data_IF_862133536455
#
_entry.id   IF_862133536455
#
_cell.length_a   1.000
_cell.length_b   1.000
_cell.length_c   1.000
_cell.angle_alpha   90.00
_cell.angle_beta   90.00
_cell.angle_gamma   90.00
#
_symmetry.space_group_name_H-M   'P 1'
#
loop_
_entity.id
_entity.type
_entity.pdbx_description
1 polymer ?
#
# COMPACT_ATOMS: atom_id res chain seq x y z
N UNK A 1 -51.62 9.13 38.05
CA UNK A 1 -51.22 8.11 38.27
C UNK A 1 -50.53 7.52 37.20
N UNK A 2 -49.59 7.52 36.64
CA UNK A 2 -48.55 6.54 35.86
C UNK A 2 -48.39 4.99 36.25
N UNK A 3 -48.85 4.39 35.28
CA UNK A 3 -48.74 2.62 35.40
C UNK A 3 -47.21 2.76 35.60
N UNK A 4 -47.56 1.37 36.43
CA UNK A 4 -45.68 1.59 36.49
C UNK A 4 -45.30 0.90 34.90
N UNK A 5 -46.11 0.38 34.38
CA UNK A 5 -45.64 -0.72 32.98
C UNK A 5 -45.16 0.65 31.93
N UNK A 6 -45.56 2.21 32.24
CA UNK A 6 -45.38 2.84 31.03
C UNK A 6 -44.07 3.51 31.54
N UNK A 7 -43.72 3.19 33.01
CA UNK A 7 -42.62 3.66 33.35
C UNK A 7 -41.16 2.87 32.88
N UNK A 8 -41.63 1.58 32.43
CA UNK A 8 -40.76 0.45 32.17
C UNK A 8 -40.52 0.88 30.60
N UNK A 9 -41.72 0.96 29.74
CA UNK A 9 -41.61 1.13 28.50
C UNK A 9 -40.87 2.53 28.18
N UNK A 10 -41.38 3.40 28.80
CA UNK A 10 -40.13 4.78 28.52
C UNK A 10 -38.74 4.67 29.00
N UNK A 11 -39.03 3.45 30.24
CA UNK A 11 -36.85 3.71 30.10
C UNK A 11 -36.33 2.55 29.36
N UNK A 12 -37.04 1.86 28.77
CA UNK A 12 -36.66 0.80 27.51
C UNK A 12 -36.78 1.88 26.42
N UNK A 13 -37.14 2.68 26.29
CA UNK A 13 -37.34 3.54 25.07
C UNK A 13 -35.90 4.42 25.25
N UNK A 14 -36.25 5.19 26.42
CA UNK A 14 -34.72 5.89 26.67
C UNK A 14 -33.54 5.08 26.56
N UNK A 15 -33.58 3.95 26.90
CA UNK A 15 -32.32 3.69 27.00
C UNK A 15 -31.92 3.27 25.41
N UNK A 16 -32.99 2.60 24.27
CA UNK A 16 -32.38 2.46 23.34
C UNK A 16 -32.37 3.37 22.59
N UNK A 17 -32.82 4.87 22.74
CA UNK A 17 -32.21 6.33 22.35
C UNK A 17 -30.76 6.44 22.80
N UNK A 18 -30.59 6.45 24.09
CA UNK A 18 -28.82 6.92 24.26
C UNK A 18 -28.10 5.60 23.84
N UNK A 19 -28.61 4.24 23.68
CA UNK A 19 -27.57 3.34 22.86
C UNK A 19 -27.25 3.42 21.63
N UNK A 20 -28.31 3.82 20.84
CA UNK A 20 -27.85 4.65 19.46
C UNK A 20 -27.40 5.89 19.35
N UNK A 21 -27.17 6.26 20.19
CA UNK A 21 -26.05 7.36 20.17
C UNK A 21 -25.23 7.53 20.90
N UNK A 22 -24.59 5.82 21.46
CA UNK A 22 -23.18 5.93 21.82
C UNK A 22 -22.66 5.39 20.56
N UNK A 23 -23.23 5.21 19.34
CA UNK A 23 -22.41 4.60 18.20
C UNK A 23 -21.88 5.89 17.64
N UNK A 24 -20.70 6.16 17.78
CA UNK A 24 -19.55 7.15 17.18
C UNK A 24 -19.72 8.53 18.31
N UNK A 25 -18.57 8.39 19.36
CA UNK A 25 -17.96 9.42 19.81
C UNK A 25 -17.02 9.62 18.74
N UNK A 26 -17.03 9.92 17.38
CA UNK A 26 -16.01 10.71 16.35
C UNK A 26 -16.14 11.80 17.09
N UNK A 27 -15.28 12.63 17.32
CA UNK A 27 -15.18 14.21 17.52
C UNK A 27 -16.02 14.80 16.27
N UNK A 28 -17.70 15.43 16.65
CA UNK A 28 -18.21 16.01 16.08
C UNK A 28 -17.18 17.01 15.31
N UNK A 29 -17.18 16.90 14.02
CA UNK A 29 -15.88 17.40 13.41
C UNK A 29 -17.00 18.33 12.48
N UNK A 30 -17.21 19.50 13.71
CA UNK A 30 -18.22 20.81 13.28
C UNK A 30 -17.47 21.52 12.07
N UNK A 31 -16.39 20.88 11.04
CA UNK A 31 -15.36 21.49 9.96
C UNK A 31 -15.41 20.54 9.09
N UNK A 32 -15.35 21.02 7.53
CA UNK A 32 -15.27 20.80 6.40
C UNK A 32 -12.95 20.30 6.52
N UNK A 33 -13.07 18.89 6.05
CA UNK A 33 -11.90 18.87 5.88
C UNK A 33 -11.78 17.61 5.43
N UNK A 34 -10.44 16.61 5.74
CA UNK A 34 -9.80 15.46 5.50
C UNK A 34 -9.57 14.86 6.66
N UNK A 35 -9.86 13.67 7.18
CA UNK A 35 -9.34 13.07 8.01
C UNK A 35 -8.59 11.78 7.06
N UNK A 36 -7.52 11.87 8.13
CA UNK A 36 -6.72 10.51 7.70
C UNK A 36 -6.08 9.47 8.60
N UNK A 37 -7.29 9.03 9.67
CA UNK A 37 -6.85 8.35 10.37
C UNK A 37 -6.46 8.36 11.48
N UNK A 38 -5.32 9.45 12.06
CA UNK A 38 -4.36 10.04 13.11
C UNK A 38 -4.78 11.61 13.37
N UNK A 39 -4.78 12.01 12.23
CA UNK A 39 -4.52 13.23 11.89
C UNK A 39 -5.91 13.60 11.11
N UNK A 40 -6.77 15.08 11.84
CA UNK A 40 -7.44 15.64 10.90
C UNK A 40 -7.32 17.05 10.11
N UNK A 41 -7.50 17.35 9.05
CA UNK A 41 -6.58 18.68 7.98
C UNK A 41 -8.44 19.21 7.57
N UNK A 42 -8.42 20.49 8.44
CA UNK A 42 -9.39 21.52 7.91
C UNK A 42 -9.28 22.12 6.41
N UNK A 43 -10.61 22.41 5.60
CA UNK A 43 -10.39 23.18 4.57
C UNK A 43 -9.33 24.81 4.31
N UNK A 44 -9.56 25.28 5.80
CA UNK A 44 -8.26 26.36 5.51
C UNK A 44 -6.94 26.21 5.95
N UNK A 45 -6.91 24.76 6.50
CA UNK A 45 -5.29 23.97 6.57
C UNK A 45 -4.64 24.07 5.26
N UNK A 46 -5.84 22.92 4.63
CA UNK A 46 -5.43 22.79 3.07
C UNK A 46 -4.70 24.03 2.23
N UNK A 47 -5.79 24.75 2.28
CA UNK A 47 -5.91 25.93 1.83
C UNK A 47 -5.16 26.89 1.54
N UNK A 48 -4.51 27.20 2.67
CA UNK A 48 -2.88 28.18 3.38
C UNK A 48 -2.09 27.19 2.86
N UNK A 49 -1.74 26.13 2.92
CA UNK A 49 -0.57 25.44 2.29
C UNK A 49 -0.33 24.91 1.02
N UNK A 50 -2.14 25.08 0.72
CA UNK A 50 -1.47 24.95 -1.15
C UNK A 50 -0.73 26.78 -1.46
N UNK A 51 -1.75 27.94 -1.04
CA UNK A 51 -1.11 28.90 -0.96
C UNK A 51 0.42 29.40 -0.77
N UNK A 52 0.97 28.82 0.20
CA UNK A 52 2.37 28.73 0.52
C UNK A 52 2.88 27.72 -0.20
N UNK A 53 2.37 26.51 -0.94
CA UNK A 53 3.45 25.38 -1.53
C UNK A 53 2.94 26.39 -3.14
N UNK A 54 2.46 26.94 -3.86
CA UNK A 54 2.10 27.69 -4.97
C UNK A 54 3.51 29.19 -4.77
N UNK A 55 4.08 29.57 -3.64
CA UNK A 55 4.63 30.52 -3.93
C UNK A 55 6.22 30.29 -4.62
N UNK A 56 6.27 32.15 -5.42
CA UNK A 56 7.16 31.18 -6.13
C UNK A 56 8.72 30.69 -4.96
N UNK A 57 8.70 31.13 -3.73
CA UNK A 57 10.27 30.69 -2.67
C UNK A 57 9.54 29.12 -2.85
N UNK A 58 8.58 28.67 -3.01
CA UNK A 58 8.27 27.07 -2.83
C UNK A 58 8.22 26.28 -3.63
N UNK A 59 7.45 26.79 -4.92
CA UNK A 59 7.29 26.23 -6.19
C UNK A 59 8.37 25.41 -6.62
N UNK A 60 9.97 25.40 -6.76
CA UNK A 60 11.31 24.48 -6.31
C UNK A 60 10.64 23.19 -5.78
N UNK A 61 10.09 23.34 -4.40
CA UNK A 61 10.33 21.77 -3.81
C UNK A 61 8.91 21.28 -3.82
N UNK A 62 7.89 21.35 -5.16
CA UNK A 62 6.74 20.98 -5.23
C UNK A 62 7.26 19.58 -5.81
N UNK A 63 6.76 18.25 -5.29
CA UNK A 63 7.20 16.85 -5.89
C UNK A 63 5.52 16.19 -6.91
N UNK A 64 6.41 16.10 -7.95
CA UNK A 64 5.32 15.68 -9.45
C UNK A 64 4.75 13.86 -8.57
N UNK A 65 3.47 14.09 -8.56
CA UNK A 65 3.10 12.63 -8.27
C UNK A 65 3.31 11.67 -8.80
N UNK A 66 3.66 10.23 -8.44
CA UNK A 66 4.16 9.12 -9.16
C UNK A 66 3.45 8.10 -8.59
N UNK A 67 2.13 7.21 -8.75
CA UNK A 67 1.69 6.71 -8.07
C UNK A 67 0.66 5.82 -8.73
N UNK A 68 0.01 4.86 -8.07
CA UNK A 68 -1.38 4.13 -8.65
C UNK A 68 -2.66 4.85 -8.44
N UNK A 69 -3.50 5.82 -7.43
CA UNK A 69 -4.06 6.51 -6.88
C UNK A 69 -5.05 7.54 -7.92
N UNK A 70 -4.22 7.80 -9.20
CA UNK A 70 -4.19 8.89 -9.70
C UNK A 70 -3.83 8.38 -11.69
N UNK A 71 -4.74 8.46 -12.50
CA UNK A 71 -4.16 8.21 -13.66
C UNK A 71 -2.67 9.29 -14.10
N UNK A 72 -1.64 8.45 -14.86
CA UNK A 72 -0.71 9.21 -15.14
C UNK A 72 -0.76 9.69 -16.37
N UNK A 73 -1.68 10.11 -17.00
CA UNK A 73 -2.08 11.12 -17.88
C UNK A 73 -2.12 12.59 -17.10
N UNK A 74 -2.57 12.89 -16.10
CA UNK A 74 -2.98 14.07 -15.32
C UNK A 74 -1.17 14.54 -14.63
N UNK A 75 -1.09 15.62 -14.82
CA UNK A 75 0.02 15.67 -14.08
C UNK A 75 -0.23 16.67 -12.67
N UNK A 76 -0.39 15.69 -11.88
CA UNK A 76 -0.73 15.81 -10.44
C UNK A 76 0.76 16.23 -9.77
N UNK A 77 0.46 16.98 -9.01
CA UNK A 77 1.66 17.92 -7.73
C UNK A 77 1.46 17.48 -6.59
N UNK A 78 2.46 17.77 -5.50
CA UNK A 78 1.91 17.20 -4.20
C UNK A 78 2.98 17.88 -3.37
N UNK A 79 1.96 18.56 -2.15
CA UNK A 79 2.67 18.93 -1.22
C UNK A 79 2.79 18.49 0.62
N UNK A 80 3.66 18.19 0.69
CA UNK A 80 3.63 17.65 2.56
C UNK A 80 2.62 18.90 2.81
N UNK A 81 1.49 18.30 4.14
CA UNK A 81 1.19 18.63 5.17
C UNK A 81 1.26 18.17 6.45
N UNK A 82 1.32 18.94 7.83
CA UNK A 82 1.63 18.62 8.80
C UNK A 82 0.43 18.72 10.21
N UNK A 83 -0.05 17.69 10.30
CA UNK A 83 -1.06 18.12 11.74
C UNK A 83 -0.84 19.14 12.52
N UNK A 84 -1.41 19.95 12.77
CA UNK A 84 -1.49 21.08 13.68
C UNK A 84 -0.52 21.13 14.91
N UNK A 85 -0.25 21.77 15.19
CA UNK A 85 1.03 21.91 16.32
C UNK A 85 2.12 21.34 15.97
N UNK A 86 2.31 20.74 15.13
CA UNK A 86 3.69 19.82 14.47
C UNK A 86 4.88 20.89 13.68
N UNK A 87 5.67 20.91 14.31
CA UNK A 87 6.77 22.07 14.01
C UNK A 87 7.60 21.02 12.80
N UNK A 88 8.02 22.08 11.72
CA UNK A 88 8.87 21.42 10.87
C UNK A 88 10.13 20.76 10.67
N UNK A 89 10.52 19.94 11.03
CA UNK A 89 12.12 19.61 11.74
C UNK A 89 12.77 19.07 9.93
N UNK A 90 13.15 20.28 9.92
CA UNK A 90 14.62 20.38 8.45
C UNK A 90 14.03 20.29 7.17
N UNK A 91 14.32 20.25 6.28
CA UNK A 91 14.07 20.63 4.70
C UNK A 91 14.64 18.52 4.78
N UNK A 92 14.75 17.73 4.93
CA UNK A 92 15.78 16.39 4.26
C UNK A 92 14.07 15.45 5.24
N UNK A 93 13.19 15.94 5.65
CA UNK A 93 12.14 15.09 5.78
C UNK A 93 11.22 14.83 5.01
N UNK A 94 11.06 15.94 4.21
CA UNK A 94 9.66 16.51 2.88
C UNK A 94 9.21 14.91 2.11
N UNK A 95 10.43 14.11 1.78
CA UNK A 95 10.14 13.13 0.66
C UNK A 95 9.37 12.23 1.82
N UNK A 96 9.85 11.86 3.32
CA UNK A 96 9.16 11.19 4.33
C UNK A 96 7.82 11.86 4.76
N UNK A 97 7.50 12.61 4.60
CA UNK A 97 6.11 13.20 5.03
C UNK A 97 5.05 12.41 4.42
N UNK A 98 4.31 11.90 5.71
CA UNK A 98 2.93 10.83 5.88
C UNK A 98 1.80 11.09 5.53
N UNK A 99 1.49 12.85 5.34
CA UNK A 99 0.86 13.30 4.90
C UNK A 99 0.86 14.08 3.35
N UNK A 100 0.15 14.32 2.72
CA UNK A 100 0.47 15.25 1.32
C UNK A 100 -0.79 15.39 0.80
N UNK A 101 -0.95 16.48 0.49
CA UNK A 101 -1.97 17.04 -0.18
C UNK A 101 -2.04 17.44 -2.04
N UNK A 102 -2.71 16.16 -2.81
CA UNK A 102 -2.25 16.03 -4.03
C UNK A 102 -3.21 17.25 -5.09
N UNK A 103 -2.62 18.09 -6.46
CA UNK A 103 -3.50 19.36 -6.35
C UNK A 103 -2.72 19.58 -8.19
N UNK A 104 -3.48 19.52 -8.78
CA UNK A 104 -3.64 19.95 -10.15
C UNK A 104 -2.62 21.62 -10.64
N UNK A 105 -2.48 21.47 -12.07
CA UNK A 105 -1.26 22.37 -12.21
C UNK A 105 -1.97 23.62 -11.74
N UNK A 106 -3.03 23.97 -11.60
CA UNK A 106 -3.99 25.35 -11.44
C UNK A 106 -4.04 25.68 -9.76
N UNK A 107 -3.98 24.61 -9.08
CA UNK A 107 -3.56 24.36 -7.43
C UNK A 107 -4.62 23.93 -7.38
N UNK A 108 -6.16 23.36 -8.48
CA UNK A 108 -7.08 23.14 -7.48
C UNK A 108 -6.94 21.77 -6.44
N UNK A 109 -7.16 21.37 -5.44
CA UNK A 109 -6.86 20.17 -4.70
C UNK A 109 -7.94 19.16 -5.36
N UNK A 110 -7.08 18.16 -5.39
CA UNK A 110 -7.84 16.79 -6.19
C UNK A 110 -7.90 16.10 -4.42
N UNK A 111 -7.36 16.01 -3.58
CA UNK A 111 -7.28 14.90 -2.57
C UNK A 111 -6.35 14.93 -1.75
N UNK A 112 -6.91 14.23 -0.71
CA UNK A 112 -5.39 14.32 0.54
C UNK A 112 -4.99 12.99 0.28
N UNK A 113 -3.99 12.67 0.72
CA UNK A 113 -3.31 11.07 0.81
C UNK A 113 -2.14 11.11 1.70
N UNK A 114 -2.61 9.91 2.47
CA UNK A 114 -1.39 9.32 3.66
C UNK A 114 -0.74 8.41 3.78
N UNK A 115 0.10 8.28 4.25
CA UNK A 115 0.93 7.21 3.52
C UNK A 115 0.83 5.81 4.65
N UNK A 116 0.45 4.06 3.84
CA UNK A 116 0.69 3.20 4.53
C UNK A 116 1.39 3.26 5.59
N UNK A 117 1.32 1.63 6.04
CA UNK A 117 2.32 0.41 6.69
C UNK A 117 3.32 0.08 5.60
N UNK A 118 2.73 -0.28 4.26
CA UNK A 118 3.64 -0.60 3.07
C UNK A 118 4.24 0.18 2.52
N UNK A 119 4.40 1.71 3.10
CA UNK A 119 4.95 2.72 2.21
C UNK A 119 4.12 3.09 0.78
N UNK A 120 2.99 2.74 0.54
CA UNK A 120 1.99 3.35 -0.24
C UNK A 120 1.14 4.34 0.06
N UNK A 121 0.75 4.63 -0.62
CA UNK A 121 -0.13 5.95 -0.13
C UNK A 121 -1.92 5.55 -0.44
N UNK A 122 -3.26 6.22 0.31
CA UNK A 122 -4.42 6.05 0.12
C UNK A 122 -4.90 7.36 0.30
N UNK A 123 -6.04 7.09 -0.43
CA UNK A 123 -6.85 8.67 0.05
C UNK A 123 -7.57 8.46 1.44
N UNK A 124 -7.58 9.76 2.17
CA UNK A 124 -7.98 10.58 3.32
C UNK A 124 -9.23 10.43 2.86
N UNK A 125 -9.78 10.61 3.80
CA UNK A 125 -11.59 10.35 4.09
C UNK A 125 -12.08 12.07 3.91
N UNK A 126 -12.43 12.20 2.80
CA UNK A 126 -13.12 13.90 2.50
C UNK A 126 -14.74 13.97 3.58
N UNK A 127 -14.66 14.78 4.44
CA UNK A 127 -15.87 15.27 5.54
C UNK A 127 -16.16 16.31 5.20
N UNK A 128 -17.88 16.64 4.70
CA UNK A 128 -18.53 17.38 4.15
C UNK A 128 -19.47 17.28 5.48
N UNK A 129 -19.57 18.40 5.90
CA UNK A 129 -20.72 18.57 6.99
C UNK A 129 -22.46 18.49 6.31
N UNK A 130 -22.12 18.82 4.78
CA UNK A 130 -23.69 18.66 4.21
C UNK A 130 -23.75 17.03 3.91
N UNK A 131 -22.63 16.01 3.72
CA UNK A 131 -22.85 14.75 3.67
C UNK A 131 -23.56 14.28 5.06
N UNK A 132 -24.18 13.05 4.92
CA UNK A 132 -24.79 12.18 5.69
C UNK A 132 -23.86 10.75 5.79
N UNK A 133 -23.81 10.40 7.05
CA UNK A 133 -22.78 9.17 7.24
C UNK A 133 -23.75 8.01 6.44
N UNK A 134 -24.71 7.97 6.10
CA UNK A 134 -25.36 7.21 5.30
C UNK A 134 -25.39 6.84 4.22
N UNK A 135 -25.12 7.89 3.27
CA UNK A 135 -24.88 8.20 1.99
C UNK A 135 -23.29 8.21 1.17
N UNK A 136 -22.60 7.96 2.51
CA UNK A 136 -20.93 7.04 2.34
C UNK A 136 -21.28 5.59 2.14
N UNK A 137 -21.84 5.00 2.95
CA UNK A 137 -22.03 2.99 2.47
C UNK A 137 -22.49 2.99 1.80
N UNK A 138 -24.20 3.22 1.65
CA UNK A 138 -25.07 3.13 0.86
C UNK A 138 -24.49 3.32 -0.75
N UNK A 139 -23.52 3.28 -1.27
CA UNK A 139 -23.47 3.33 -2.34
C UNK A 139 -24.62 1.93 -3.38
N UNK A 140 -25.51 2.04 -3.94
CA UNK A 140 -26.26 1.64 -4.05
C UNK A 140 -26.12 0.16 -4.91
N UNK A 141 -24.55 0.53 -5.52
CA UNK A 141 -24.23 -0.93 -6.32
C UNK A 141 -22.45 -1.12 -6.16
N UNK A 142 -22.30 -0.75 -5.30
CA UNK A 142 -20.67 -0.85 -5.21
C UNK A 142 -20.43 -2.51 -5.12
N UNK A 143 -19.31 -2.72 -5.19
CA UNK A 143 -18.50 -4.07 -5.42
C UNK A 143 -17.24 -4.19 -5.01
N UNK A 144 -16.88 -3.64 -3.97
CA UNK A 144 -15.50 -3.63 -3.48
C UNK A 144 -15.32 -2.34 -2.65
N UNK A 145 -13.85 -2.37 -2.32
CA UNK A 145 -13.23 -0.99 -1.36
C UNK A 145 -11.72 -0.54 -1.88
N UNK A 146 -12.21 0.90 -1.96
CA UNK A 146 -10.69 1.35 -2.26
C UNK A 146 -9.66 1.85 -1.24
N UNK A 147 -9.03 0.69 -0.85
CA UNK A 147 -7.83 0.94 0.23
C UNK A 147 -6.64 1.78 -0.14
N UNK A 148 -6.87 2.75 -1.47
CA UNK A 148 -5.57 3.35 -2.13
C UNK A 148 -5.04 2.67 -3.20
N UNK A 149 -3.76 2.51 -2.95
CA UNK A 149 -3.56 1.25 -4.38
C UNK A 149 -3.78 0.17 -4.74
N UNK A 150 -4.75 -0.69 -3.65
CA UNK A 150 -5.14 -1.89 -3.74
C UNK A 150 -7.18 -1.66 -3.67
N UNK A 151 -7.59 -2.11 -4.92
CA UNK A 151 -9.23 -2.25 -5.28
C UNK A 151 -9.62 -3.49 -4.12
N UNK A 152 -10.10 -3.41 -3.40
CA UNK A 152 -10.53 -5.33 -2.98
C UNK A 152 -12.09 -5.30 -2.73
N UNK A 153 -11.94 -6.51 -3.69
CA UNK A 153 -13.69 -6.92 -4.08
C UNK A 153 -14.50 -7.48 -2.86
N UNK A 154 -16.03 -7.41 -2.78
CA UNK A 154 -16.68 -7.66 -2.09
C UNK A 154 -16.85 -9.58 -1.78
N UNK A 155 -16.57 -9.59 -3.04
CA UNK A 155 -16.64 -11.09 -2.70
C UNK A 155 -14.93 -11.83 -1.72
N UNK A 156 -13.84 -10.97 -2.07
CA UNK A 156 -12.62 -11.28 -1.26
C UNK A 156 -12.87 -11.57 0.72
N UNK A 157 -13.83 -9.71 0.43
CA UNK A 157 -14.59 -9.51 1.83
C UNK A 157 -14.97 -10.52 2.58
N UNK A 158 -16.32 -11.34 1.97
CA UNK A 158 -16.55 -11.85 1.90
C UNK A 158 -16.40 -12.98 3.09
N UNK A 159 -15.60 -13.47 1.98
CA UNK A 159 -14.45 -14.78 1.95
C UNK A 159 -13.58 -14.75 3.37
N UNK A 160 -12.76 -13.51 3.50
CA UNK A 160 -12.31 -13.35 4.78
C UNK A 160 -13.38 -12.92 6.02
N UNK A 161 -14.35 -12.83 6.07
CA UNK A 161 -15.48 -12.38 6.90
C UNK A 161 -16.14 -13.58 7.55
N UNK A 162 -15.63 -14.91 6.20
CA UNK A 162 -16.18 -16.11 6.68
C UNK A 162 -15.50 -17.27 7.73
N UNK A 163 -13.97 -16.84 7.00
CA UNK A 163 -12.58 -17.15 7.76
C UNK A 163 -12.40 -16.79 8.89
N UNK A 164 -13.11 -15.32 9.31
CA UNK A 164 -12.85 -15.08 10.72
C UNK A 164 -13.96 -14.95 11.80
N UNK A 165 -15.11 -15.35 11.14
CA UNK A 165 -16.57 -15.63 11.79
C UNK A 165 -15.60 -17.49 12.64
N UNK A 166 -15.80 -18.82 11.28
CA UNK A 166 -15.32 -19.54 11.77
C UNK A 166 -14.11 -19.64 12.98
N UNK A 167 -13.30 -18.77 13.23
CA UNK A 167 -12.23 -18.62 13.35
C UNK A 167 -12.46 -18.53 15.03
N UNK A 168 -13.42 -17.07 15.33
CA UNK A 168 -14.15 -17.13 16.38
C UNK A 168 -15.11 -17.90 16.96
N UNK A 169 -15.71 -18.66 16.38
CA UNK A 169 -16.32 -19.87 16.86
C UNK A 169 -15.82 -21.15 17.21
N UNK A 170 -14.11 -21.14 17.02
CA UNK A 170 -13.64 -21.93 17.76
C UNK A 170 -12.99 -21.31 18.93
N UNK A 171 -13.40 -20.46 19.69
CA UNK A 171 -13.00 -20.14 20.69
C UNK A 171 -11.30 -19.47 20.30
N UNK A 172 -11.28 -19.52 19.26
CA UNK A 172 -9.56 -18.98 18.93
C UNK A 172 -9.74 -17.11 19.39
N UNK A 173 -9.02 -17.06 20.48
CA UNK A 173 -8.76 -15.65 20.92
C UNK A 173 -7.44 -14.97 20.17
N UNK A 174 -7.15 -15.46 18.81
CA UNK A 174 -5.75 -14.84 18.14
C UNK A 174 -6.32 -13.96 17.62
N UNK A 175 -7.29 -13.41 17.49
CA UNK A 175 -7.88 -11.93 16.57
C UNK A 175 -7.30 -10.58 17.15
N UNK A 176 -6.17 -10.38 17.12
CA UNK A 176 -5.69 -8.73 17.67
C UNK A 176 -7.39 -8.17 17.77
N UNK A 177 -7.60 -7.38 18.97
CA UNK A 177 -8.33 -5.76 19.24
C UNK A 177 -7.85 -5.13 18.45
N UNK A 178 -8.69 -4.42 18.20
CA UNK A 178 -8.47 -3.47 17.35
C UNK A 178 -8.29 -1.92 18.55
N UNK A 179 -6.88 -1.59 17.93
CA UNK A 179 -6.39 0.02 18.88
C UNK A 179 -6.08 0.73 17.89
N UNK A 180 -6.68 2.26 17.82
CA UNK A 180 -6.58 3.05 16.84
C UNK A 180 -8.09 4.01 17.41
N UNK A 181 -7.96 5.07 16.30
CA UNK A 181 -8.81 6.64 16.49
C UNK A 181 -10.00 6.07 15.91
N UNK A 182 -10.10 4.93 15.04
CA UNK A 182 -11.75 5.21 14.52
C UNK A 182 -12.65 4.49 15.20
N UNK A 183 -12.75 3.65 15.99
CA UNK A 183 -13.55 3.08 17.07
C UNK A 183 -13.01 3.49 18.65
N UNK A 184 -14.12 3.29 19.51
CA UNK A 184 -13.67 3.70 20.61
C UNK A 184 -13.69 1.68 21.19
N UNK A 185 -12.42 1.64 22.05
CA UNK A 185 -11.85 0.53 22.69
C UNK A 185 -12.87 -0.83 23.35
N UNK A 186 -14.03 0.30 24.05
CA UNK A 186 -14.59 -0.53 24.77
C UNK A 186 -15.44 -1.14 23.88
N UNK A 187 -16.10 -1.12 22.77
CA UNK A 187 -17.06 -2.07 21.87
C UNK A 187 -16.03 -3.33 21.26
N UNK A 188 -14.79 -3.00 21.81
CA UNK A 188 -13.93 -4.78 21.41
C UNK A 188 -14.21 -5.13 19.93
N UNK A 189 -14.05 -4.47 18.63
CA UNK A 189 -13.88 -4.68 17.83
C UNK A 189 -12.62 -5.70 17.52
N UNK A 190 -12.58 -6.56 16.87
CA UNK A 190 -11.47 -7.47 16.14
C UNK A 190 -11.07 -7.79 14.98
N UNK A 191 -9.62 -7.42 14.79
CA UNK A 191 -9.44 -7.08 13.22
C UNK A 191 -8.36 -8.45 12.59
N UNK A 192 -9.42 -9.00 11.11
CA UNK A 192 -8.42 -9.97 10.65
C UNK A 192 -8.20 -9.34 9.39
N UNK A 193 -7.23 -10.11 9.21
CA UNK A 193 -5.85 -9.16 7.52
C UNK A 193 -6.87 -10.04 6.23
N UNK A 194 -6.49 -9.06 5.39
CA UNK A 194 -7.41 -9.48 4.21
C UNK A 194 -6.39 -10.82 3.65
N UNK A 195 -5.08 -10.12 3.16
CA UNK A 195 -4.03 -10.73 2.50
C UNK A 195 -2.79 -10.81 3.70
N UNK A 196 -3.62 -12.23 4.54
CA UNK A 196 -2.74 -13.46 5.21
C UNK A 196 -2.31 -14.27 3.70
N UNK A 197 -1.22 -14.31 3.77
CA UNK A 197 -0.42 -15.19 2.83
C UNK A 197 -0.67 -16.50 3.21
N UNK A 198 -1.21 -17.11 1.92
CA UNK A 198 -1.65 -18.50 2.15
C UNK A 198 -2.28 -19.27 3.56
N UNK A 199 -3.21 -19.33 3.84
CA UNK A 199 -4.13 -20.01 4.62
C UNK A 199 -3.20 -21.53 5.51
N UNK A 200 -1.85 -21.89 5.60
CA UNK A 200 -1.30 -22.91 6.51
C UNK A 200 -0.70 -22.17 7.79
N UNK A 201 -1.58 -21.83 8.72
CA UNK A 201 -1.57 -22.16 10.31
C UNK A 201 -0.12 -21.18 10.83
N UNK A 202 -0.61 -20.34 11.61
CA UNK A 202 -0.41 -19.62 12.42
C UNK A 202 0.93 -19.85 13.59
N UNK A 203 2.01 -19.59 12.61
CA UNK A 203 3.19 -19.63 13.61
C UNK A 203 3.99 -18.24 13.23
N UNK A 204 3.98 -16.97 14.17
CA UNK A 204 4.24 -15.88 13.71
C UNK A 204 6.14 -15.82 13.90
N UNK A 205 6.59 -15.80 12.57
CA UNK A 205 8.02 -15.75 12.86
C UNK A 205 8.24 -14.28 13.10
N UNK A 206 9.40 -13.99 13.80
CA UNK A 206 9.88 -12.43 13.97
C UNK A 206 9.65 -11.05 13.30
N UNK A 207 9.96 -12.14 11.80
CA UNK A 207 10.33 -10.52 10.45
C UNK A 207 9.25 -10.71 9.50
N UNK A 208 8.13 -11.37 9.97
CA UNK A 208 6.53 -10.75 8.92
C UNK A 208 6.29 -9.63 8.50
N UNK A 209 6.39 -9.33 7.10
CA UNK A 209 5.62 -7.43 6.80
C UNK A 209 4.23 -7.69 7.74
N UNK A 210 4.01 -6.86 8.53
CA UNK A 210 2.81 -6.13 9.34
C UNK A 210 1.64 -6.19 7.69
N UNK A 211 0.65 -6.82 8.33
CA UNK A 211 -0.16 -6.89 6.91
C UNK A 211 -1.15 -5.14 6.97
N UNK A 212 -1.12 -4.71 5.59
CA UNK A 212 -1.41 -3.24 5.61
C UNK A 212 -3.26 -3.35 5.55
N UNK A 213 -3.51 -4.61 5.04
CA UNK A 213 -5.33 -4.16 5.45
C UNK A 213 -6.15 -5.38 6.00
N UNK A 214 -7.18 -4.60 6.61
CA UNK A 214 -7.86 -5.86 7.68
C UNK A 214 -9.52 -5.06 7.58
N UNK A 215 -10.02 -6.87 7.52
CA UNK A 215 -11.32 -6.47 7.86
C UNK A 215 -11.42 -6.24 9.81
N UNK A 216 -12.76 -4.95 9.88
CA UNK A 216 -13.15 -4.95 10.92
C UNK A 216 -14.33 -5.91 11.45
N UNK A 217 -14.52 -6.50 12.29
CA UNK A 217 -15.46 -7.63 12.70
C UNK A 217 -15.93 -7.03 14.35
N UNK A 218 -16.98 -7.33 14.71
CA UNK A 218 -17.64 -7.23 16.41
C UNK A 218 -17.79 -8.91 16.58
N UNK A 219 -18.11 -8.86 17.73
CA UNK A 219 -17.63 -9.50 18.62
C UNK A 219 -18.73 -10.60 17.91
N UNK A 220 -19.74 -11.06 17.23
CA UNK A 220 -20.42 -11.67 16.48
C UNK A 220 -19.54 -12.40 15.37
N UNK A 221 -18.83 -11.93 14.75
CA UNK A 221 -18.13 -12.37 13.87
C UNK A 221 -19.01 -11.19 12.14
N UNK A 222 -19.77 -10.65 12.97
CA UNK A 222 -20.48 -9.12 11.50
C UNK A 222 -19.35 -8.45 11.18
N UNK A 223 -19.18 -8.52 9.73
CA UNK A 223 -18.31 -7.64 9.31
C UNK A 223 -18.82 -5.74 9.70
N UNK A 224 -17.91 -5.15 9.94
CA UNK A 224 -18.54 -3.66 10.36
C UNK A 224 -18.01 -2.68 9.55
N UNK A 225 -16.48 -2.84 8.94
CA UNK A 225 -15.55 -1.99 8.31
C UNK A 225 -14.28 -2.64 7.65
N UNK A 226 -13.91 -1.89 6.76
CA UNK A 226 -12.54 -2.78 5.96
C UNK A 226 -11.44 -1.14 6.50
N UNK A 227 -10.58 -1.80 6.62
CA UNK A 227 -9.38 -0.20 7.00
C UNK A 227 -8.11 -0.77 6.46
N UNK A 228 -7.47 0.46 6.47
CA UNK A 228 -5.64 0.13 5.90
C UNK A 228 -4.38 0.74 7.12
N UNK A 229 -4.08 0.10 7.49
CA UNK A 229 -3.25 0.67 8.21
C UNK A 229 -1.90 1.14 7.71
N UNK A 230 -1.87 2.74 8.68
CA UNK A 230 -0.59 3.84 8.53
C UNK A 230 0.50 3.49 8.75
N UNK A 231 1.25 4.17 8.08
CA UNK A 231 2.73 4.35 8.63
C UNK A 231 3.28 4.50 10.08
N UNK A 232 1.77 5.28 11.01
CA UNK A 232 1.95 4.86 12.44
C UNK A 232 1.75 4.33 12.85
N UNK A 233 1.32 3.32 12.63
CA UNK A 233 0.01 2.13 13.68
C UNK A 233 -0.87 2.61 13.73
N UNK A 234 -1.80 3.38 13.11
CA UNK A 234 -3.04 4.01 13.23
C UNK A 234 -3.90 3.46 12.07
N UNK A 235 -4.96 3.47 11.66
CA UNK A 235 -5.78 3.11 11.09
C UNK A 235 -6.73 4.02 10.23
N UNK A 236 -6.89 4.08 8.64
CA UNK A 236 -7.95 4.95 7.88
C UNK A 236 -8.99 3.84 7.12
N UNK A 237 -10.16 4.34 7.07
CA UNK A 237 -11.29 3.83 6.62
C UNK A 237 -11.11 3.33 4.93
N UNK A 238 -11.72 2.23 4.23
CA UNK A 238 -10.94 2.22 3.01
C UNK A 238 -12.87 2.72 2.55
N UNK A 239 -12.78 3.11 1.12
CA UNK A 239 -14.22 4.08 0.26
C UNK A 239 -14.52 2.51 0.09
N UNK A 240 -15.87 2.67 0.60
CA UNK A 240 -16.90 1.47 -0.30
C UNK A 240 -17.15 1.97 -2.08
N UNK A 241 -16.58 1.69 -3.14
CA UNK A 241 -17.09 1.96 -4.37
C UNK A 241 -17.23 0.92 -5.53
N UNK A 242 -18.10 1.24 -6.39
CA UNK A 242 -18.24 0.81 -7.91
C UNK A 242 -17.22 0.93 -8.89
N UNK A 243 -16.36 0.05 -8.71
CA UNK A 243 -15.24 -0.16 -9.84
C UNK A 243 -16.09 -0.64 -10.80
N UNK A 244 -16.47 -0.24 -11.78
CA UNK A 244 -16.55 -1.11 -13.34
C UNK A 244 -15.05 -1.71 -13.68
N UNK A 245 -15.08 -2.91 -13.59
CA UNK A 245 -14.37 -3.57 -14.08
C UNK A 245 -14.35 -3.60 -15.29
N UNK A 246 -13.71 -3.26 -16.16
CA UNK A 246 -13.75 -3.44 -17.61
C UNK A 246 -14.00 -4.62 -17.57
N UNK A 247 -15.32 -4.61 -19.04
CA UNK A 247 -16.15 -5.96 -18.69
C UNK A 247 -15.04 -6.68 -19.39
N UNK A 248 -15.54 -8.02 -19.34
CA UNK A 248 -14.36 -9.56 -19.61
C UNK A 248 -14.55 -9.58 -21.18
N UNK A 249 -13.95 -8.47 -21.84
CA UNK A 249 -13.59 -8.28 -23.19
C UNK A 249 -14.62 -8.74 -24.35
N UNK A 250 -15.90 -8.49 -24.10
CA UNK A 250 -17.51 -9.00 -24.92
C UNK A 250 -16.93 -9.09 -26.91
N UNK A 251 -15.62 -9.19 -26.90
CA UNK A 251 -15.00 -8.82 -27.94
C UNK A 251 -13.42 -9.81 -28.19
N UNK A 252 -14.10 -10.85 -28.28
CA UNK A 252 -13.02 -11.78 -29.22
C UNK A 252 -13.41 -11.52 -30.54
N UNK A 253 -14.21 -10.14 -31.00
CA UNK A 253 -14.13 -9.74 -32.24
C UNK A 253 -13.47 -8.31 -32.23
N UNK A 254 -12.93 -7.44 -31.57
CA UNK A 254 -12.07 -6.34 -31.67
C UNK A 254 -11.09 -6.72 -31.81
N UNK A 255 -10.22 -8.26 -31.78
CA UNK A 255 -8.79 -8.45 -32.03
C UNK A 255 -8.40 -7.49 -32.89
N UNK A 256 -8.74 -6.72 -33.97
CA UNK A 256 -8.76 -5.83 -34.98
C UNK A 256 -8.15 -4.25 -35.04
N UNK A 257 -8.25 -4.09 -33.49
CA UNK A 257 -7.53 -3.12 -33.32
C UNK A 257 -6.23 -3.47 -32.11
N UNK A 258 -5.35 -3.61 -32.80
CA UNK A 258 -3.65 -4.08 -32.25
C UNK A 258 -3.35 -3.70 -30.97
N UNK A 259 -3.96 -3.85 -29.84
CA UNK A 259 -2.94 -3.20 -28.34
C UNK A 259 -1.19 -3.14 -28.55
N UNK A 260 -0.66 -1.96 -28.67
CA UNK A 260 0.63 -2.06 -28.43
C UNK A 260 1.37 -3.32 -28.23
N UNK A 261 2.69 -3.75 -28.62
CA UNK A 261 3.20 -4.99 -27.98
C UNK A 261 4.01 -4.91 -26.83
N UNK A 262 3.96 -5.56 -26.07
CA UNK A 262 4.44 -5.77 -24.28
C UNK A 262 5.77 -6.00 -24.70
N UNK A 263 6.56 -5.03 -24.35
CA UNK A 263 8.26 -5.19 -24.82
C UNK A 263 8.65 -5.45 -22.79
N UNK A 264 9.48 -6.56 -23.07
CA UNK A 264 10.02 -6.76 -22.00
C UNK A 264 11.13 -7.69 -21.79
N UNK A 265 12.16 -8.79 -20.57
CA UNK A 265 12.21 -9.63 -20.42
C UNK A 265 12.58 -10.73 -20.21
N UNK A 266 12.24 -12.24 -20.77
CA UNK A 266 11.80 -13.12 -20.10
C UNK A 266 13.29 -13.89 -19.80
N UNK A 267 12.78 -14.32 -18.10
CA UNK A 267 13.61 -15.51 -17.45
C UNK A 267 12.62 -16.25 -16.93
N UNK A 268 13.02 -17.35 -17.94
CA UNK A 268 12.59 -19.00 -17.93
C UNK A 268 10.60 -18.55 -18.19
N UNK A 269 9.62 -18.57 -16.92
CA UNK A 269 8.39 -18.52 -17.71
C UNK A 269 8.11 -17.22 -16.75
N UNK A 270 9.11 -16.31 -16.16
CA UNK A 270 8.78 -15.19 -15.93
C UNK A 270 9.00 -14.47 -16.35
N UNK A 271 8.33 -12.90 -17.17
CA UNK A 271 8.56 -11.79 -17.68
C UNK A 271 8.46 -10.65 -17.05
N UNK A 272 8.83 -9.99 -17.74
CA UNK A 272 9.45 -8.13 -16.49
C UNK A 272 9.22 -7.25 -17.74
N UNK A 273 8.12 -6.52 -17.98
CA UNK A 273 7.95 -5.79 -18.53
C UNK A 273 9.00 -4.27 -18.44
N UNK A 274 9.20 -4.24 -19.48
CA UNK A 274 10.06 -2.74 -19.66
C UNK A 274 9.62 -1.51 -18.82
N UNK A 275 8.36 -1.06 -19.06
CA UNK A 275 7.95 0.08 -18.39
C UNK A 275 8.10 -0.06 -16.65
N UNK A 276 7.87 -1.51 -16.32
CA UNK A 276 8.14 -1.90 -14.72
C UNK A 276 9.32 -1.28 -14.51
N UNK A 277 10.36 -2.28 -15.06
CA UNK A 277 12.30 -2.27 -14.67
C UNK A 277 12.31 -0.79 -15.49
N UNK A 278 12.48 0.00 -16.00
CA UNK A 278 12.66 1.13 -16.18
C UNK A 278 11.80 2.48 -14.91
N UNK A 279 11.15 2.06 -14.15
CA UNK A 279 10.52 2.34 -12.83
C UNK A 279 10.86 2.49 -12.35
N UNK A 280 11.43 1.41 -11.87
CA UNK A 280 12.45 0.59 -10.89
C UNK A 280 13.61 0.92 -11.10
N UNK A 281 14.69 1.49 -12.07
CA UNK A 281 15.67 1.82 -12.20
C UNK A 281 15.80 3.36 -11.70
N UNK A 282 14.67 4.29 -11.89
CA UNK A 282 14.60 5.61 -11.69
C UNK A 282 14.23 5.74 -10.14
N UNK A 283 13.88 4.68 -9.26
CA UNK A 283 13.52 4.87 -7.97
C UNK A 283 14.99 4.23 -7.48
N UNK A 284 15.75 3.57 -8.06
CA UNK A 284 17.07 3.05 -7.69
C UNK A 284 18.07 4.23 -7.97
N UNK A 285 17.85 4.92 -8.75
CA UNK A 285 18.69 6.86 -8.70
C UNK A 285 18.56 7.61 -8.08
N UNK A 286 17.32 7.76 -7.89
CA UNK A 286 16.95 8.54 -6.47
C UNK A 286 17.44 7.70 -5.14
N UNK A 287 18.22 6.92 -5.05
CA UNK A 287 18.28 6.27 -3.82
C UNK A 287 19.98 5.69 -3.97
N UNK A 288 20.47 5.84 -5.02
CA UNK A 288 21.62 5.44 -5.08
C UNK A 288 23.16 6.49 -4.22
N UNK A 289 22.72 6.74 -3.53
CA UNK A 289 23.21 8.59 -2.67
C UNK A 289 23.28 7.64 -1.01
N UNK A 290 22.06 6.67 -0.84
CA UNK A 290 21.52 5.95 0.02
C UNK A 290 22.28 4.85 0.41
N UNK A 291 22.02 4.17 -0.72
CA UNK A 291 22.66 2.91 -0.95
C UNK A 291 23.40 2.28 -2.11
N UNK A 292 24.41 1.65 -1.95
CA UNK A 292 25.47 1.45 -3.25
C UNK A 292 25.21 0.19 -3.95
N UNK A 293 24.75 -0.02 -5.18
CA UNK A 293 24.38 -1.13 -6.22
C UNK A 293 25.40 -2.13 -5.64
N UNK A 294 25.27 -3.37 -5.52
CA UNK A 294 26.82 -4.46 -5.88
C UNK A 294 27.42 -4.11 -7.13
N UNK A 295 28.45 -3.58 -7.56
CA UNK A 295 29.22 -3.55 -8.72
C UNK A 295 29.28 -4.87 -9.28
N UNK A 296 29.43 -5.20 -10.99
CA UNK A 296 29.75 -6.14 -11.10
C UNK A 296 30.62 -6.07 -12.83
N UNK A 297 32.14 -6.22 -12.95
CA UNK A 297 32.31 -6.00 -14.29
C UNK A 297 32.96 -7.28 -14.84
N UNK A 298 32.28 -8.43 -15.17
CA UNK A 298 32.57 -9.61 -15.06
C UNK A 298 31.43 -10.11 -16.79
N UNK A 299 31.64 -10.87 -17.13
CA UNK A 299 30.82 -11.80 -17.89
C UNK A 299 29.55 -12.19 -17.06
N UNK A 300 28.63 -12.11 -18.31
CA UNK A 300 28.57 -12.09 -19.49
C UNK A 300 27.74 -10.51 -19.85
N UNK A 301 28.44 -9.35 -19.22
CA UNK A 301 28.06 -8.12 -19.62
C UNK A 301 28.75 -7.35 -20.34
N UNK A 302 30.42 -8.00 -20.36
CA UNK A 302 31.41 -7.24 -20.75
C UNK A 302 31.61 -5.61 -20.63
N UNK A 303 30.79 -5.22 -19.06
CA UNK A 303 31.09 -3.97 -19.23
C UNK A 303 30.52 -3.15 -18.06
N UNK A 304 31.68 -2.76 -16.74
CA UNK A 304 30.61 -2.70 -15.88
C UNK A 304 29.30 -1.94 -15.38
N UNK A 305 28.85 -2.90 -14.24
CA UNK A 305 27.38 -2.58 -14.48
C UNK A 305 27.16 -2.86 -12.92
N UNK A 306 26.01 -2.55 -12.49
CA UNK A 306 24.92 -2.15 -11.20
C UNK A 306 23.73 -3.78 -10.94
N UNK A 307 24.21 -4.60 -10.20
CA UNK A 307 23.24 -5.84 -9.81
C UNK A 307 22.51 -5.59 -8.62
N UNK A 308 20.95 -5.54 -9.01
CA UNK A 308 20.41 -5.41 -8.19
C UNK A 308 19.21 -6.52 -8.05
N UNK A 309 18.39 -6.70 -6.76
CA UNK A 309 17.46 -7.72 -6.79
C UNK A 309 16.30 -7.27 -7.59
N UNK A 310 15.84 -7.99 -8.67
CA UNK A 310 14.40 -7.79 -8.71
C UNK A 310 13.54 -8.73 -8.57
N UNK A 311 12.65 -8.33 -7.17
CA UNK A 311 12.19 -9.20 -6.10
C UNK A 311 10.75 -9.29 -6.67
N UNK A 312 10.16 -10.48 -6.84
CA UNK A 312 8.96 -10.85 -7.28
C UNK A 312 8.19 -10.60 -6.23
N UNK A 313 7.40 -9.49 -6.21
CA UNK A 313 5.89 -9.35 -4.93
C UNK A 313 6.27 -9.30 -4.02
N UNK A 314 7.60 -9.39 -3.53
CA UNK A 314 8.15 -9.05 -2.26
C UNK A 314 8.46 -10.65 -0.85
N UNK A 315 8.44 -11.77 -1.69
CA UNK A 315 8.76 -12.75 -1.37
C UNK A 315 10.39 -12.44 -0.81
N UNK A 316 10.53 -13.11 0.44
CA UNK A 316 12.26 -12.77 1.02
C UNK A 316 12.67 -14.21 -0.34
N UNK A 317 13.58 -14.12 -0.29
CA UNK A 317 14.47 -15.51 -0.75
C UNK A 317 14.58 -16.31 0.55
N UNK A 318 14.20 -17.43 -0.01
CA UNK A 318 14.25 -19.14 1.02
C UNK A 318 15.52 -19.46 0.17
N UNK A 319 16.14 -20.16 0.69
CA UNK A 319 17.59 -21.30 0.19
C UNK A 319 16.40 -22.50 -0.58
N UNK A 320 17.43 -21.73 -1.99
CA UNK A 320 17.25 -22.50 -3.21
C UNK A 320 16.09 -21.85 -4.41
N UNK A 321 16.25 -20.59 -4.12
CA UNK A 321 15.27 -19.52 -5.40
C UNK A 321 16.25 -19.04 -6.13
N UNK A 322 16.15 -19.09 -7.91
CA UNK A 322 16.67 -18.39 -8.81
C UNK A 322 16.40 -16.90 -8.21
N UNK A 323 17.44 -16.59 -8.28
CA UNK A 323 17.14 -14.74 -7.87
C UNK A 323 17.37 -14.17 -9.53
N UNK A 324 16.55 -13.34 -9.53
CA UNK A 324 16.10 -12.22 -10.82
C UNK A 324 16.84 -11.14 -10.21
N UNK A 325 17.58 -10.21 -11.21
CA UNK A 325 18.70 -9.36 -10.87
C UNK A 325 18.09 -8.12 -12.20
N UNK A 326 18.21 -7.09 -12.01
CA UNK A 326 18.18 -6.00 -12.86
C UNK A 326 20.00 -5.40 -13.31
N UNK A 327 20.02 -5.85 -14.29
CA UNK A 327 21.29 -4.93 -14.47
C UNK A 327 21.40 -3.91 -15.06
N UNK A 328 21.92 -2.83 -14.51
CA UNK A 328 22.20 -1.25 -15.23
C UNK A 328 23.68 -0.68 -15.13
N UNK A 329 23.39 -0.06 -16.21
CA UNK A 329 24.75 0.51 -16.56
C UNK A 329 25.25 1.83 -15.43
N UNK A 330 26.39 1.98 -15.16
CA UNK A 330 26.88 3.12 -14.17
C UNK A 330 26.29 4.15 -14.01
N UNK A 331 25.30 4.56 -15.37
CA UNK A 331 24.52 5.50 -15.11
C UNK A 331 22.78 5.51 -14.96
N UNK A 332 22.62 4.04 -14.36
CA UNK A 332 21.70 3.79 -14.24
C UNK A 332 20.50 3.26 -15.23
N UNK A 333 21.52 3.26 -16.52
CA UNK A 333 20.45 3.10 -17.59
C UNK A 333 20.32 1.23 -17.35
N UNK A 334 18.92 0.93 -18.19
CA UNK A 334 18.43 -0.53 -18.10
C UNK A 334 19.50 -1.18 -19.07
N UNK A 335 20.21 -2.12 -18.52
CA UNK A 335 20.98 -2.96 -19.31
C UNK A 335 20.20 -4.33 -19.89
N UNK A 336 19.97 -5.18 -18.59
CA UNK A 336 19.35 -6.31 -19.00
C UNK A 336 19.12 -6.52 -17.87
N UNK A 337 17.80 -8.03 -17.80
CA UNK A 337 17.36 -9.03 -16.70
C UNK A 337 18.11 -9.97 -16.17
N UNK A 338 18.74 -10.49 -15.70
CA UNK A 338 19.50 -11.69 -15.62
C UNK A 338 18.84 -12.73 -14.24
N UNK A 339 19.14 -13.97 -14.54
CA UNK A 339 18.73 -14.92 -13.47
C UNK A 339 20.34 -15.26 -12.69
N UNK A 340 19.92 -15.31 -11.77
CA UNK A 340 21.48 -15.54 -10.56
C UNK A 340 21.16 -17.48 -10.56
N UNK A 341 22.21 -18.12 -10.88
CA UNK A 341 22.02 -19.86 -10.99
C UNK A 341 23.53 -20.52 -10.08
N UNK A 342 22.99 -20.57 -8.95
CA UNK A 342 24.64 -20.63 -7.92
C UNK A 342 25.30 -19.49 -8.17
N UNK A 343 26.46 -19.43 -8.66
CA UNK A 343 27.37 -18.32 -8.80
C UNK A 343 27.50 -17.57 -10.43
N UNK A 344 26.89 -18.19 -11.45
CA UNK A 344 26.50 -17.78 -12.80
C UNK A 344 25.44 -16.60 -12.68
N UNK A 345 25.50 -15.82 -13.86
CA UNK A 345 24.87 -14.75 -13.97
C UNK A 345 24.03 -15.55 -15.46
N UNK A 346 22.87 -15.59 -15.45
CA UNK A 346 22.38 -15.55 -16.87
C UNK A 346 21.50 -14.50 -17.47
N UNK A 347 22.12 -13.82 -18.61
CA UNK A 347 21.18 -12.70 -19.10
C UNK A 347 19.52 -13.40 -19.93
N UNK A 348 18.77 -12.74 -19.60
CA UNK A 348 17.36 -12.74 -19.51
C UNK A 348 17.60 -12.39 -21.18
N UNK A 349 16.42 -13.21 -21.67
CA UNK A 349 16.24 -12.73 -22.93
C UNK A 349 14.99 -11.49 -23.37
N UNK A 350 15.38 -10.41 -24.01
CA UNK A 350 14.28 -9.67 -24.59
C UNK A 350 13.34 -10.03 -25.45
N UNK A 351 11.83 -9.95 -25.00
CA UNK A 351 10.62 -10.60 -26.08
C UNK A 351 10.19 -9.29 -26.01
N UNK A 352 9.45 -9.40 -27.52
CA UNK A 352 8.35 -8.43 -27.42
C UNK A 352 7.36 -9.36 -27.52
N UNK A 353 6.35 -9.13 -26.86
CA UNK A 353 4.91 -9.86 -26.98
C UNK A 353 4.03 -9.03 -27.35
N UNK A 354 3.00 -9.86 -28.70
CA UNK A 354 1.69 -9.37 -29.48
C UNK A 354 1.21 -9.17 -28.04
N UNK A 355 -0.02 -8.38 -28.03
CA UNK A 355 -1.44 -8.44 -27.01
C UNK A 355 -2.02 -9.44 -27.37
N UNK A 356 -2.52 -10.74 -26.92
CA UNK A 356 -3.48 -11.45 -27.29
C UNK A 356 -3.25 -12.65 -26.32
N UNK A 357 -1.97 -13.04 -26.36
CA UNK A 357 -1.86 -13.89 -25.19
C UNK A 357 -2.02 -13.79 -23.72
N UNK A 358 -2.97 -14.00 -23.77
CA UNK A 358 -3.22 -14.60 -21.97
C UNK A 358 -2.54 -15.33 -21.48
N UNK A 359 -1.27 -15.43 -21.70
CA UNK A 359 -0.51 -16.37 -20.67
C UNK A 359 -0.95 -16.18 -18.96
N UNK A 360 -1.13 -17.38 -18.77
CA UNK A 360 -1.59 -17.19 -16.84
C UNK A 360 -0.60 -17.13 -15.91
N UNK A 361 0.46 -16.58 -16.20
CA UNK A 361 1.48 -16.47 -15.89
C UNK A 361 1.91 -14.94 -15.80
N UNK A 362 1.31 -14.09 -16.31
CA UNK A 362 1.48 -12.23 -16.08
C UNK A 362 1.80 -12.25 -14.53
N UNK A 363 2.60 -11.86 -13.78
CA UNK A 363 3.27 -11.73 -12.69
C UNK A 363 2.98 -10.12 -12.96
N UNK A 364 1.48 -9.80 -12.13
CA UNK A 364 1.16 -7.79 -12.11
C UNK A 364 1.47 -7.47 -10.54
N UNK A 365 3.07 -7.11 -10.97
CA UNK A 365 3.69 -6.32 -9.73
C UNK A 365 3.28 -5.06 -9.59
N UNK A 366 2.68 -5.27 -7.76
CA UNK A 366 2.68 -4.02 -7.41
C UNK A 366 3.50 -3.78 -6.80
N UNK A 367 4.14 -2.37 -6.46
CA UNK A 367 5.45 -1.84 -6.46
C UNK A 367 5.77 -1.85 -5.27
N UNK A 368 5.80 -2.88 -4.15
CA UNK A 368 5.66 -2.92 -2.73
C UNK A 368 7.39 -3.54 -2.56
N UNK A 369 8.57 -3.58 -2.84
CA UNK A 369 9.50 -4.64 -1.84
C UNK A 369 11.20 -4.02 -1.86
N UNK A 370 11.40 -2.86 -0.97
CA UNK A 370 12.22 -3.07 -0.16
C UNK A 370 12.42 -3.51 1.39
N UNK A 371 13.26 -4.71 1.19
CA UNK A 371 13.22 -5.58 2.00
C UNK A 371 14.91 -4.67 1.66
N UNK A 372 15.10 -4.35 3.43
CA UNK A 372 16.75 -4.37 4.22
C UNK A 372 17.24 -6.07 4.54
N UNK A 373 17.84 -6.14 3.98
CA UNK A 373 18.86 -7.10 5.06
C UNK A 373 20.25 -6.95 4.25
N UNK A 374 21.02 -6.63 5.49
CA UNK A 374 22.66 -6.05 5.31
C UNK A 374 22.97 -7.60 5.31
N UNK A 375 23.62 -8.06 4.56
CA UNK A 375 24.43 -8.69 5.09
C UNK A 375 25.81 -8.78 5.51
N UNK A 376 25.60 -9.01 6.71
CA UNK A 376 26.94 -9.01 7.94
C UNK A 376 28.34 -8.89 7.51
N UNK A 377 29.34 -8.00 7.87
CA UNK A 377 30.90 -9.17 7.30
C UNK A 377 30.56 -9.88 7.59
N UNK A 378 31.37 -10.88 6.65
CA UNK A 378 31.50 -11.99 6.76
C UNK A 378 33.58 -11.43 7.45
N UNK A 379 33.77 -12.12 8.68
CA UNK A 379 34.68 -12.00 8.94
C UNK A 379 36.07 -12.67 8.47
N UNK A 380 36.67 -12.87 7.62
CA UNK A 380 37.96 -13.81 7.14
C UNK A 380 38.37 -13.73 8.93
N UNK A 381 38.53 -15.53 8.82
CA UNK A 381 39.21 -16.42 9.92
C UNK A 381 40.22 -16.10 9.47
N UNK A 382 41.38 -15.85 9.88
CA UNK A 382 43.26 -15.87 10.02
C UNK A 382 43.27 -16.86 10.35
N UNK A 383 43.30 -18.22 10.08
CA UNK A 383 44.14 -19.23 10.60
C UNK A 383 45.42 -19.61 10.81
N UNK A 384 45.80 -18.93 12.04
CA UNK A 384 47.38 -19.31 12.50
C UNK A 384 48.05 -20.58 12.03
N UNK A 385 49.47 -20.59 11.77
CA UNK A 385 50.43 -21.57 11.81
C UNK A 385 51.63 -20.71 12.68
N UNK A 386 51.84 -22.17 13.65
CA UNK A 386 52.77 -21.76 14.50
C UNK A 386 53.02 -23.30 15.28
N UNK A 387 53.45 -24.18 15.39
CA UNK A 387 55.48 -24.35 15.21
C UNK A 387 55.61 -25.74 15.02
N UNK A 388 56.46 -26.21 14.07
CA UNK A 388 57.41 -27.08 14.86
C UNK A 388 59.25 -26.86 14.19
N UNK A 389 59.53 -25.86 15.37
CA UNK A 389 61.20 -26.24 15.27
C UNK A 389 61.46 -27.85 15.51
N UNK A 390 62.45 -28.26 14.93
CA UNK A 390 63.75 -28.80 15.81
C UNK A 390 64.70 -27.83 16.32
#
# INVERSE_FOLDING_TARGET
MISLVDLFISWILLSYIVSTHIVLDQRELKENGYDCGDAFFNDQMVHDRIKTALSEKEKKNLLPYSGPLYSSEESYMMSPILPMGTLLRSTKSRQKAIYKIVFDKNGKVIDMIVRLANRQFAKCWRIDKQRSETSIYDVVESNGYDCGYKFIRDSKIAECASIARETLDKGNNYLPQYRGNLYSQEIGYKLWPIYHRDSIIHQYPKNQRIPTFFIVIDSTGQLKDVIARTSKNNHIRCMRVKKILPAPDIDELSRTFAKPPRNGYKCKEIFFESNYIQRFSYMIQDQATKWLPRRYDCAPFHSPCFLLPLNENGKSYRENHVEHLLVLATDFSVMHVAMQVGKDLVPCEKEEFPRGYEDRNFLRYDSDVNSHEEPGPTTEIARKKRKYSP
#
